data_IF_335832373671
#
_entry.id   IF_335832373671
#
_cell.length_a   1.000
_cell.length_b   1.000
_cell.length_c   1.000
_cell.angle_alpha   90.00
_cell.angle_beta   90.00
_cell.angle_gamma   90.00
#
_symmetry.space_group_name_H-M   'P 1'
#
loop_
_entity.id
_entity.type
_entity.pdbx_description
1 polymer ?
#
# COMPACT_ATOMS: atom_id res chain seq x y z
N UNK A 1 -15.21 -24.79 -13.44
CA UNK A 1 -15.02 -23.85 -13.19
C UNK A 1 -15.26 -22.55 -13.68
N UNK A 2 -16.37 -22.08 -13.01
CA UNK A 2 -16.82 -20.97 -14.04
C UNK A 2 -15.59 -19.42 -13.81
N UNK A 3 -15.26 -18.75 -14.98
CA UNK A 3 -14.00 -18.17 -14.69
C UNK A 3 -15.04 -16.79 -13.73
N UNK A 4 -14.19 -16.47 -12.51
CA UNK A 4 -14.63 -15.61 -11.76
C UNK A 4 -14.10 -13.72 -12.49
N UNK A 5 -15.23 -13.73 -13.07
CA UNK A 5 -15.02 -12.19 -13.65
C UNK A 5 -14.59 -11.34 -13.06
N UNK A 6 -13.50 -10.90 -12.83
CA UNK A 6 -12.99 -9.59 -12.14
C UNK A 6 -14.11 -8.87 -12.25
N UNK A 7 -14.52 -8.37 -11.70
CA UNK A 7 -15.80 -6.99 -11.79
C UNK A 7 -15.34 -6.10 -12.57
N UNK A 8 -15.30 -5.35 -13.12
CA UNK A 8 -15.05 -4.07 -14.04
C UNK A 8 -14.57 -2.80 -12.94
N UNK A 9 -13.66 -2.44 -13.43
CA UNK A 9 -12.81 -0.85 -12.43
C UNK A 9 -14.12 0.29 -12.24
N UNK A 10 -14.06 0.33 -11.34
CA UNK A 10 -15.08 1.66 -10.83
C UNK A 10 -15.45 2.40 -12.09
N UNK A 11 -15.95 3.20 -12.34
CA UNK A 11 -16.39 4.43 -13.04
C UNK A 11 -15.48 5.23 -12.15
N UNK A 12 -15.01 6.69 -12.35
CA UNK A 12 -14.19 7.73 -11.94
C UNK A 12 -15.96 8.53 -10.88
N UNK A 13 -16.65 8.27 -11.52
CA UNK A 13 -18.02 9.07 -10.64
C UNK A 13 -18.48 8.30 -9.58
N UNK A 14 -18.50 7.18 -9.55
CA UNK A 14 -19.27 6.31 -8.42
C UNK A 14 -17.75 6.20 -7.22
N UNK A 15 -16.69 7.13 -6.93
CA UNK A 15 -15.57 7.28 -6.17
C UNK A 15 -16.17 7.62 -5.02
N UNK A 16 -15.67 7.36 -3.71
CA UNK A 16 -15.71 8.21 -2.49
C UNK A 16 -14.54 8.21 -1.84
N UNK A 17 -14.42 9.30 -0.96
CA UNK A 17 -12.94 8.84 0.03
C UNK A 17 -13.28 9.38 1.47
N UNK A 18 -12.45 8.65 2.12
CA UNK A 18 -12.59 8.76 3.79
C UNK A 18 -11.24 8.96 3.98
N UNK A 19 -10.98 10.28 5.23
CA UNK A 19 -9.91 10.66 5.87
C UNK A 19 -10.17 9.60 7.34
N UNK A 20 -8.58 9.17 7.39
CA UNK A 20 -8.64 8.44 8.67
C UNK A 20 -7.31 8.85 9.24
N UNK A 21 -7.36 9.09 10.61
CA UNK A 21 -6.62 9.29 11.64
C UNK A 21 -5.76 7.87 12.51
N UNK A 22 -4.47 8.36 11.81
CA UNK A 22 -3.04 7.44 11.99
C UNK A 22 -2.10 7.83 13.25
N UNK A 23 -1.57 7.06 13.81
CA UNK A 23 -0.45 7.41 14.58
C UNK A 23 0.70 8.58 14.15
N UNK A 24 0.57 8.77 12.91
CA UNK A 24 1.68 9.52 12.17
C UNK A 24 0.41 10.46 11.58
N UNK A 25 -0.14 10.77 11.67
CA UNK A 25 -1.17 11.84 11.10
C UNK A 25 -2.38 11.40 10.52
N UNK A 26 -2.87 11.36 9.45
CA UNK A 26 -4.41 10.85 8.30
C UNK A 26 -3.57 10.10 7.41
N UNK A 27 -4.25 9.35 6.78
CA UNK A 27 -4.54 8.62 5.68
C UNK A 27 -6.02 9.06 5.05
N UNK A 28 -6.15 9.30 3.46
CA UNK A 28 -7.05 9.32 2.67
C UNK A 28 -6.95 7.47 2.07
N UNK A 29 -8.21 7.42 2.28
CA UNK A 29 -8.97 5.92 1.21
C UNK A 29 -9.61 5.87 0.65
N UNK A 30 -9.66 5.93 -0.52
CA UNK A 30 -9.86 6.31 -2.43
C UNK A 30 -10.88 4.64 -2.62
N UNK A 31 -11.54 4.78 -3.28
CA UNK A 31 -12.58 3.38 -3.87
C UNK A 31 -13.77 3.53 -3.73
N UNK A 32 -14.73 2.69 -4.45
CA UNK A 32 -16.30 2.45 -4.49
C UNK A 32 -17.33 2.61 -2.96
N UNK A 33 -16.39 2.92 -1.83
CA UNK A 33 -16.78 3.09 -0.72
C UNK A 33 -16.61 1.52 0.08
N UNK A 34 -16.37 0.34 -0.34
CA UNK A 34 -16.05 -1.17 0.01
C UNK A 34 -14.82 -1.94 -0.52
N UNK A 35 -14.25 -1.49 -1.88
CA UNK A 35 -12.93 -1.43 -2.18
C UNK A 35 -12.18 -0.76 -2.05
N UNK A 36 -10.99 -0.63 -1.55
CA UNK A 36 -9.94 0.14 -1.46
C UNK A 36 -9.24 0.19 -3.23
N UNK A 37 -9.20 1.30 -3.61
CA UNK A 37 -8.05 1.35 -4.96
C UNK A 37 -7.26 2.35 -4.66
N UNK A 38 -7.29 3.10 -3.34
CA UNK A 38 -6.14 3.87 -2.75
C UNK A 38 -6.02 4.01 -1.38
N UNK A 39 -4.85 4.21 -0.44
CA UNK A 39 -4.75 4.40 0.40
C UNK A 39 -3.25 5.65 0.40
N UNK A 40 -3.95 6.93 0.40
CA UNK A 40 -2.62 7.87 0.52
C UNK A 40 -2.48 8.44 1.52
N UNK A 41 -1.28 9.13 1.93
CA UNK A 41 -0.26 10.40 2.89
C UNK A 41 -1.00 11.71 1.98
N UNK A 42 -1.20 12.51 3.01
CA UNK A 42 -1.21 14.38 2.53
C UNK A 42 -0.47 14.44 1.68
N UNK A 43 1.29 14.10 1.99
CA UNK A 43 2.38 14.11 0.93
C UNK A 43 2.44 13.15 -0.24
N UNK A 44 1.17 12.50 -0.41
CA UNK A 44 2.06 10.97 -1.08
C UNK A 44 2.71 11.18 -2.23
N UNK A 45 3.95 10.97 -2.78
CA UNK A 45 4.52 11.01 -3.45
C UNK A 45 5.24 9.85 -4.47
N UNK A 46 4.34 9.51 -6.14
CA UNK A 46 4.13 10.64 -6.70
C UNK A 46 2.62 10.60 -6.44
N UNK A 47 2.50 12.41 -6.30
CA UNK A 47 0.88 12.92 -5.68
C UNK A 47 -0.01 11.97 -6.91
N UNK A 48 -1.20 11.61 -6.32
CA UNK A 48 -2.06 11.34 -7.09
C UNK A 48 -3.20 12.25 -6.90
N UNK A 49 -4.22 12.22 -8.33
CA UNK A 49 -4.74 12.59 -8.75
C UNK A 49 -6.08 12.93 -7.75
N UNK A 50 -5.91 13.89 -6.91
CA UNK A 50 -6.89 14.36 -5.54
C UNK A 50 -8.18 14.36 -6.29
N UNK A 51 -8.81 15.49 -7.18
CA UNK A 51 -10.17 15.33 -8.10
C UNK A 51 -10.59 14.70 -8.68
N UNK A 52 -10.00 13.38 -8.24
CA UNK A 52 -10.46 11.77 -9.08
C UNK A 52 -11.04 10.61 -7.32
N UNK A 53 -10.60 11.56 -6.67
CA UNK A 53 -11.03 11.18 -5.01
C UNK A 53 -12.84 11.21 -4.93
N UNK A 54 -13.49 11.78 -5.90
CA UNK A 54 -14.81 11.89 -5.74
C UNK A 54 -15.04 12.04 -4.29
N UNK A 55 -16.63 12.44 -3.54
CA UNK A 55 -16.78 13.55 -2.44
C UNK A 55 -16.11 13.02 -1.22
N UNK A 56 -16.47 13.52 -0.41
CA UNK A 56 -15.84 12.59 1.05
C UNK A 56 -17.21 11.91 1.47
N UNK A 57 -16.57 10.56 2.16
CA UNK A 57 -17.36 10.14 2.95
C UNK A 57 -17.15 9.21 4.02
N UNK A 58 -17.67 9.55 5.17
CA UNK A 58 -16.96 8.99 6.53
C UNK A 58 -17.63 7.78 7.07
N UNK A 59 -18.71 7.42 6.31
CA UNK A 59 -18.84 6.34 7.02
C UNK A 59 -18.65 4.95 5.63
N UNK A 60 -17.42 5.56 4.41
CA UNK A 60 -16.84 4.65 3.80
C UNK A 60 -16.14 3.36 4.31
N UNK A 61 -15.39 2.77 3.68
CA UNK A 61 -14.79 1.62 4.30
C UNK A 61 -14.58 1.12 5.63
N UNK A 62 -15.77 0.88 6.20
CA UNK A 62 -15.68 0.52 7.55
C UNK A 62 -14.99 -0.49 8.10
N UNK A 63 -14.50 -1.70 6.82
CA UNK A 63 -13.71 -2.90 7.09
C UNK A 63 -12.33 -2.29 7.47
N UNK A 64 -11.63 -1.04 6.26
CA UNK A 64 -10.63 -0.62 6.25
C UNK A 64 -9.90 -0.13 7.78
N UNK A 65 -11.19 1.02 8.01
CA UNK A 65 -10.53 1.85 8.87
C UNK A 65 -10.54 0.64 10.69
N UNK A 66 -11.77 -0.28 10.37
CA UNK A 66 -11.60 -1.19 11.32
C UNK A 66 -9.98 -1.94 11.78
N UNK A 67 -9.73 -2.32 10.37
CA UNK A 67 -8.61 -2.98 10.38
C UNK A 67 -7.18 -2.55 10.57
N UNK A 68 -7.06 -0.92 10.23
CA UNK A 68 -6.04 -0.25 10.24
C UNK A 68 -6.21 0.10 11.73
N UNK A 69 -7.28 0.21 12.57
CA UNK A 69 -6.92 0.63 13.97
C UNK A 69 -6.67 -0.82 14.42
N UNK A 70 -7.06 -1.89 14.40
CA UNK A 70 -6.40 -3.52 14.38
C UNK A 70 -4.55 -3.62 14.41
N UNK A 71 -4.71 -3.35 13.33
CA UNK A 71 -3.22 -2.91 12.90
C UNK A 71 -1.98 -1.65 13.64
N UNK A 72 -2.91 -0.77 13.79
CA UNK A 72 -2.00 0.54 14.80
C UNK A 72 -2.14 -0.13 16.07
N UNK A 73 -3.04 -1.18 16.89
CA UNK A 73 -3.19 -1.77 18.14
C UNK A 73 -2.00 -2.56 18.40
N UNK A 74 -1.44 -3.03 17.65
CA UNK A 74 -0.71 -4.32 17.24
C UNK A 74 -1.78 -5.10 17.52
N UNK A 75 -3.06 -5.34 17.48
CA UNK A 75 -3.75 -6.81 17.23
C UNK A 75 -3.91 -7.50 16.41
N UNK A 76 -3.68 -6.81 14.80
CA UNK A 76 -3.57 -7.67 13.52
C UNK A 76 -2.23 -7.27 12.81
N UNK A 77 -1.87 -8.78 12.45
CA UNK A 77 -0.58 -8.55 11.22
C UNK A 77 -1.07 -8.77 10.22
N UNK A 78 -2.30 -8.79 9.63
CA UNK A 78 -2.72 -9.20 8.37
C UNK A 78 -3.75 -8.22 7.68
N UNK A 79 -3.88 -7.88 6.10
CA UNK A 79 -5.53 -7.04 6.06
C UNK A 79 -6.09 -8.38 5.20
N UNK A 80 -7.41 -8.20 5.45
CA UNK A 80 -8.37 -8.96 4.57
C UNK A 80 -9.52 -7.86 4.28
N UNK A 81 -8.71 -7.19 2.97
CA UNK A 81 -9.65 -6.21 2.55
C UNK A 81 -9.42 -6.54 1.19
N UNK A 82 -10.98 -6.12 0.45
CA UNK A 82 -10.75 -6.08 -1.11
C UNK A 82 -10.19 -4.75 -1.83
N UNK A 83 -9.75 -5.17 -2.43
CA UNK A 83 -8.10 -4.29 -3.29
C UNK A 83 -8.36 -4.54 -4.47
N UNK A 84 -8.47 -3.57 -5.24
CA UNK A 84 -8.92 -3.39 -6.63
C UNK A 84 -7.64 -1.74 -7.43
N UNK A 85 -6.30 -1.71 -6.92
CA UNK A 85 -5.42 -1.16 -7.51
C UNK A 85 -5.23 -1.00 -9.00
N UNK A 86 -5.12 0.08 -9.14
CA UNK A 86 -4.81 0.32 -10.98
C UNK A 86 -3.69 0.53 -11.24
N UNK A 87 -3.14 -0.03 -11.65
CA UNK A 87 -1.53 0.22 -12.75
C UNK A 87 -1.49 -0.74 -13.68
N UNK A 88 0.13 -0.41 -14.19
CA UNK A 88 0.10 -1.75 -15.39
C UNK A 88 0.01 -3.04 -14.66
N UNK A 89 0.26 -3.78 -15.82
CA UNK A 89 0.78 -5.44 -15.34
C UNK A 89 1.79 -5.71 -14.46
N UNK A 90 2.69 -4.95 -15.11
CA UNK A 90 4.19 -5.03 -13.85
C UNK A 90 3.79 -4.56 -12.55
N UNK A 91 3.17 -3.54 -12.67
CA UNK A 91 2.74 -2.87 -11.10
C UNK A 91 2.54 -3.44 -10.30
N UNK A 92 1.08 -4.38 -10.82
CA UNK A 92 0.32 -5.11 -10.47
C UNK A 92 0.83 -6.36 -9.60
N UNK A 93 1.83 -6.98 -10.61
CA UNK A 93 2.77 -8.35 -10.23
C UNK A 93 3.76 -7.97 -8.98
N UNK A 94 4.31 -6.86 -9.02
CA UNK A 94 5.24 -6.15 -7.90
C UNK A 94 4.23 -6.02 -6.79
N UNK A 95 3.15 -5.39 -6.93
CA UNK A 95 2.35 -4.84 -5.59
C UNK A 95 1.49 -6.32 -4.90
N UNK A 96 1.65 -7.24 -5.35
CA UNK A 96 1.14 -8.67 -5.15
C UNK A 96 2.42 -9.00 -4.28
N UNK A 97 3.41 -9.53 -5.05
CA UNK A 97 4.46 -9.72 -4.34
C UNK A 97 4.87 -9.20 -3.08
N UNK A 98 4.39 -7.57 -2.83
CA UNK A 98 4.67 -6.68 -1.93
C UNK A 98 3.68 -7.70 -0.36
N UNK A 99 2.41 -7.17 -1.14
CA UNK A 99 1.79 -8.23 -0.05
C UNK A 99 1.50 -9.32 0.58
N UNK A 100 2.91 -10.48 -0.08
CA UNK A 100 2.99 -11.19 0.42
C UNK A 100 4.03 -11.47 1.55
N UNK A 101 4.99 -10.00 1.41
CA UNK A 101 6.01 -9.72 2.07
C UNK A 101 4.89 -9.77 3.42
N UNK A 102 5.76 -11.07 5.05
CA UNK A 102 5.12 -11.16 5.95
C UNK A 102 5.24 -9.18 7.24
N UNK A 103 4.32 -9.47 7.93
CA UNK A 103 4.73 -8.25 9.06
C UNK A 103 5.73 -9.12 9.35
N UNK A 104 6.63 -8.04 10.24
CA UNK A 104 7.83 -7.72 10.51
C UNK A 104 8.93 -8.33 9.85
N UNK A 105 8.75 -8.77 8.72
CA UNK A 105 10.06 -9.23 7.76
C UNK A 105 10.27 -7.97 6.63
N UNK A 106 11.58 -7.78 5.92
CA UNK A 106 11.99 -6.74 4.90
C UNK A 106 12.18 -8.16 3.82
N UNK A 107 12.00 -7.30 3.10
CA UNK A 107 12.79 -7.48 1.62
C UNK A 107 13.53 -6.89 1.04
N UNK A 108 14.57 -6.82 -0.14
CA UNK A 108 15.39 -6.01 -0.62
C UNK A 108 14.88 -6.04 -1.70
N UNK A 109 14.70 -4.84 -2.50
CA UNK A 109 14.27 -4.74 -3.99
C UNK A 109 14.97 -5.92 -5.13
N UNK A 110 16.02 -6.32 -4.72
CA UNK A 110 16.66 -7.61 -5.56
C UNK A 110 15.75 -8.36 -4.98
N UNK A 111 15.62 -9.53 -4.10
CA UNK A 111 14.54 -10.41 -3.40
C UNK A 111 13.38 -10.43 -4.23
N UNK A 112 12.77 -8.94 -3.94
CA UNK A 112 11.59 -9.09 -4.87
C UNK A 112 11.50 -9.01 -6.20
N UNK A 113 12.45 -8.55 -7.13
CA UNK A 113 12.49 -8.86 -8.49
C UNK A 113 13.05 -10.19 -8.83
N UNK A 114 13.76 -11.11 -8.16
CA UNK A 114 14.09 -12.30 -8.33
C UNK A 114 12.26 -12.87 -7.92
N UNK A 115 11.64 -12.79 -6.44
CA UNK A 115 10.19 -13.60 -6.54
C UNK A 115 9.22 -13.39 -7.16
N UNK A 116 9.08 -12.68 -8.58
CA UNK A 116 8.54 -12.11 -9.61
C UNK A 116 9.07 -12.41 -10.62
N UNK A 117 10.45 -13.67 -10.65
CA UNK A 117 10.82 -14.24 -11.91
C UNK A 117 11.43 -12.92 -12.82
N UNK A 118 11.86 -11.51 -12.25
CA UNK A 118 12.71 -11.04 -13.23
C UNK A 118 13.97 -10.18 -12.40
N UNK A 119 14.83 -11.08 -12.18
CA UNK A 119 16.19 -10.81 -11.62
C UNK A 119 17.03 -9.78 -12.00
N UNK A 120 16.67 -9.42 -12.98
CA UNK A 120 17.29 -8.45 -13.93
C UNK A 120 16.34 -6.58 -13.76
N UNK A 121 15.05 -6.86 -13.69
CA UNK A 121 14.47 -5.65 -13.07
C UNK A 121 14.18 -4.94 -11.62
N UNK A 122 15.54 -4.57 -10.71
CA UNK A 122 15.74 -4.20 -9.49
C UNK A 122 15.44 -2.60 -9.84
N UNK A 123 15.47 -2.10 -10.57
CA UNK A 123 14.96 -1.14 -10.77
C UNK A 123 13.78 -0.53 -10.94
N UNK A 124 12.99 -1.34 -11.85
CA UNK A 124 12.08 -1.18 -12.50
C UNK A 124 10.46 -1.45 -11.30
N UNK A 125 11.24 -2.50 -10.44
CA UNK A 125 10.45 -2.69 -9.20
C UNK A 125 10.77 -1.59 -8.23
N UNK A 126 11.81 -0.75 -7.98
CA UNK A 126 11.79 0.41 -6.98
C UNK A 126 11.04 1.23 -7.69
N UNK A 127 10.92 1.37 -8.57
CA UNK A 127 9.70 2.39 -10.00
C UNK A 127 8.27 2.09 -9.68
N UNK A 128 8.02 1.33 -9.48
CA UNK A 128 7.05 0.31 -9.31
C UNK A 128 5.99 0.43 -7.37
N UNK A 129 7.35 0.07 -7.13
CA UNK A 129 7.24 0.11 -5.08
C UNK A 129 7.14 1.43 -4.53
N UNK A 130 7.52 2.26 -5.54
CA UNK A 130 6.85 3.98 -5.06
C UNK A 130 6.15 4.73 -5.81
N UNK A 131 5.29 3.87 -6.33
CA UNK A 131 3.74 4.15 -7.32
C UNK A 131 3.36 3.28 -6.68
N UNK A 132 3.07 2.48 -5.03
CA UNK A 132 1.80 1.71 -4.38
C UNK A 132 0.76 2.77 -4.80
N UNK A 133 -0.40 2.88 -4.75
CA UNK A 133 -1.39 3.54 -4.36
C UNK A 133 -2.27 3.01 -3.16
N UNK A 134 -1.58 1.54 -2.80
CA UNK A 134 -2.44 1.39 -1.56
C UNK A 134 -1.20 1.40 -0.05
N UNK A 135 -0.96 2.41 0.40
CA UNK A 135 0.68 2.22 1.34
C UNK A 135 -0.19 1.60 2.82
N UNK A 136 0.75 1.08 3.45
CA UNK A 136 0.59 -0.03 5.02
C UNK A 136 -0.39 -1.73 4.08
N UNK A 137 -1.29 -1.03 3.33
CA UNK A 137 -2.26 -2.16 3.23
C UNK A 137 -1.06 -3.11 1.85
N UNK A 138 -1.10 -2.97 1.19
CA UNK A 138 0.18 -3.12 0.06
C UNK A 138 1.18 -2.62 0.82
N UNK A 139 2.35 -3.09 1.98
CA UNK A 139 3.49 -2.99 2.56
C UNK A 139 4.55 -2.64 1.69
N UNK A 140 4.51 -1.41 1.02
CA UNK A 140 6.18 -0.94 0.13
C UNK A 140 7.34 -0.51 1.34
N UNK A 141 6.64 -0.23 2.71
CA UNK A 141 7.57 -0.34 3.63
C UNK A 141 8.70 -1.01 3.75
N UNK A 142 8.04 -2.34 3.87
CA UNK A 142 9.02 -3.37 3.91
C UNK A 142 9.76 -3.66 3.06
N UNK A 143 10.08 -2.98 2.04
CA UNK A 143 11.22 -3.51 0.94
C UNK A 143 12.09 -1.94 1.06
N UNK A 144 13.22 -2.59 1.55
CA UNK A 144 14.66 -1.66 1.74
C UNK A 144 15.67 -2.04 0.82
N UNK A 145 16.84 -1.11 0.98
CA UNK A 145 18.11 -0.95 -0.24
C UNK A 145 18.77 -2.35 0.60
N UNK A 146 19.86 -3.29 -0.40
CA UNK A 146 20.60 -3.81 0.00
C UNK A 146 21.56 -3.64 0.86
N UNK A 147 22.05 -2.14 1.67
CA UNK A 147 22.42 -1.86 2.44
C UNK A 147 21.43 -2.59 4.00
N UNK A 148 20.60 -2.25 3.94
CA UNK A 148 19.10 -2.20 4.44
C UNK A 148 18.93 -0.85 5.15
N UNK A 149 18.95 -0.27 4.68
CA UNK A 149 18.71 1.05 5.10
C UNK A 149 17.51 1.57 4.67
N UNK A 150 16.31 2.31 5.28
CA UNK A 150 15.24 2.91 4.84
C UNK A 150 15.31 3.84 3.61
N UNK A 151 15.26 3.62 2.44
CA UNK A 151 15.54 4.95 1.30
C UNK A 151 14.39 4.72 0.64
N UNK A 152 13.26 5.85 0.89
CA UNK A 152 12.15 6.49 -0.20
C UNK A 152 11.11 5.40 -0.18
N UNK A 153 9.89 6.46 0.57
CA UNK A 153 8.45 6.16 0.69
C UNK A 153 7.54 7.04 0.26
N UNK A 154 6.52 6.16 -0.50
CA UNK A 154 5.44 6.98 -0.78
C UNK A 154 5.10 8.09 -0.01
N UNK A 155 5.07 7.97 1.73
CA UNK A 155 4.87 9.15 2.58
C UNK A 155 5.29 10.24 2.20
N UNK A 156 6.83 9.29 3.82
CA UNK A 156 8.01 10.00 4.14
C UNK A 156 8.96 8.81 4.52
N UNK A 157 10.09 9.34 4.82
CA UNK A 157 11.35 8.35 5.24
C UNK A 157 10.69 8.09 7.13
N UNK A 158 10.16 8.92 7.37
CA UNK A 158 9.92 9.27 8.90
C UNK A 158 8.60 7.70 9.06
N UNK A 159 7.93 8.24 8.53
CA UNK A 159 6.69 7.12 8.21
C UNK A 159 7.13 6.20 7.89
N UNK A 160 7.67 5.23 7.17
CA UNK A 160 8.20 4.09 6.15
C UNK A 160 9.37 3.63 7.84
N UNK A 161 10.02 4.34 8.28
CA UNK A 161 11.04 3.95 10.04
C UNK A 161 10.13 3.79 10.68
N UNK A 162 8.55 4.78 10.99
CA UNK A 162 7.42 4.28 12.16
C UNK A 162 6.88 3.08 11.93
N UNK A 163 6.56 2.80 10.44
CA UNK A 163 6.15 1.51 10.45
C UNK A 163 6.99 0.25 10.83
N UNK A 164 8.17 -0.39 10.35
CA UNK A 164 9.10 -0.79 10.36
C UNK A 164 9.00 -1.08 11.85
N UNK A 165 9.30 0.06 12.63
CA UNK A 165 9.48 0.27 13.78
C UNK A 165 8.32 -0.55 14.95
N UNK A 166 7.08 -0.62 14.43
CA UNK A 166 6.08 -0.89 14.55
C UNK A 166 6.01 -2.06 14.79
N UNK A 167 5.70 -3.02 13.59
CA UNK A 167 6.79 -4.23 13.07
C UNK A 167 7.44 -4.96 13.71
N UNK A 168 8.38 -4.49 14.63
CA UNK A 168 8.91 -4.72 15.61
C UNK A 168 10.65 -5.03 14.62
N UNK A 169 10.99 -4.37 13.47
CA UNK A 169 11.76 -4.04 12.33
C UNK A 169 12.87 -2.84 12.92
N UNK A 170 14.35 -3.14 13.26
CA UNK A 170 14.80 -1.78 13.52
C UNK A 170 16.08 -2.45 12.49
N UNK A 171 15.79 -0.99 11.56
CA UNK A 171 16.80 -1.11 10.72
C UNK A 171 18.32 -0.44 10.79
N UNK A 172 19.37 -0.69 10.57
CA UNK A 172 20.54 -0.33 11.00
C UNK A 172 20.56 1.30 10.25
N UNK A 173 21.15 2.37 11.48
CA UNK A 173 21.34 3.71 10.63
C UNK A 173 22.58 3.72 9.46
#
# INVERSE_FOLDING_TARGET
>A
MTPRVLPEPVAAADRVHRVVPVPMGEVTLVGDGHRLEGLYWPDHTPAPDRERFGPRDDEAFPEAVRQLGEYFDGTRRTFDLDLAPRGTDFQRLVWDELARIPFGQVRTYGEVAEAIGRPTAVRAVGAANSRNPLSIVVPCHRVVSASGQAHGYAGTVENKEWLLRHEGVDLPG
#
